data_IF_887669890790
#
_entry.id   IF_887669890790
#
_cell.length_a   1.000
_cell.length_b   1.000
_cell.length_c   1.000
_cell.angle_alpha   90.00
_cell.angle_beta   90.00
_cell.angle_gamma   90.00
#
_symmetry.space_group_name_H-M   'P 1'
#
loop_
_entity.id
_entity.type
_entity.pdbx_description
1 polymer ?
#
# COMPACT_ATOMS: atom_id res chain seq x y z
N UNK A 1 1.95 0.23 19.73
CA UNK A 1 2.96 1.58 20.31
C UNK A 1 1.88 2.74 20.76
N UNK A 2 1.73 3.31 21.29
CA UNK A 2 0.81 4.14 21.90
C UNK A 2 0.86 5.70 20.72
N UNK A 3 1.94 5.78 20.49
CA UNK A 3 2.23 6.73 19.52
C UNK A 3 1.58 6.97 18.34
N UNK A 4 1.33 5.60 17.90
CA UNK A 4 0.41 5.45 16.49
C UNK A 4 -1.13 5.52 16.66
N UNK A 5 -2.04 5.44 18.59
CA UNK A 5 -3.60 5.31 18.56
C UNK A 5 -3.96 6.52 18.05
N UNK A 6 -3.54 8.04 18.32
CA UNK A 6 -4.72 8.69 17.41
C UNK A 6 -4.74 9.03 15.97
N UNK A 7 -3.43 8.16 15.29
CA UNK A 7 -3.30 8.25 13.58
C UNK A 7 -3.92 7.16 13.28
N UNK A 8 -4.26 6.02 14.05
CA UNK A 8 -4.61 5.06 13.56
C UNK A 8 -6.59 5.32 13.56
N UNK A 9 -7.17 5.81 14.69
CA UNK A 9 -7.95 6.24 14.88
C UNK A 9 -8.57 7.72 14.07
N UNK A 10 -7.86 8.09 13.33
CA UNK A 10 -7.99 8.48 12.38
C UNK A 10 -8.38 7.94 10.99
N UNK A 11 -7.56 7.30 10.95
CA UNK A 11 -7.54 6.32 9.55
C UNK A 11 -8.65 5.56 9.61
N UNK A 12 -9.30 4.91 10.51
CA UNK A 12 -10.40 3.99 10.84
C UNK A 12 -11.85 4.80 10.06
N UNK A 13 -11.85 5.73 10.53
CA UNK A 13 -12.67 7.24 10.41
C UNK A 13 -13.27 7.17 8.57
N UNK A 14 -12.29 6.84 7.88
CA UNK A 14 -11.99 7.09 6.64
C UNK A 14 -12.66 6.11 5.69
N UNK A 15 -13.54 6.64 4.65
CA UNK A 15 -14.86 5.75 3.92
C UNK A 15 -13.42 4.92 3.29
N UNK A 16 -13.21 3.70 3.28
CA UNK A 16 -12.79 2.61 2.14
C UNK A 16 -12.95 3.45 0.63
N UNK A 17 -11.71 2.51 0.01
CA UNK A 17 -11.52 2.85 -1.41
C UNK A 17 -11.78 1.28 -2.15
N UNK A 18 -12.58 1.01 -3.15
CA UNK A 18 -12.57 -0.17 -3.44
C UNK A 18 -10.55 -1.08 -3.72
N UNK A 19 -11.00 -2.40 -3.80
CA UNK A 19 -9.77 -2.86 -3.51
C UNK A 19 -9.22 -2.70 -5.13
N UNK A 20 -7.41 -2.37 -5.40
CA UNK A 20 -6.82 -2.55 -6.30
C UNK A 20 -6.92 -3.87 -7.40
N UNK A 21 -6.44 -4.20 -8.37
CA UNK A 21 -5.69 -5.35 -8.72
C UNK A 21 -4.70 -5.11 -9.00
N UNK A 22 -4.13 -6.30 -8.30
CA UNK A 22 -2.31 -6.50 -8.60
C UNK A 22 -2.79 -6.95 -9.98
N UNK A 23 -1.74 -6.58 -11.13
CA UNK A 23 -1.48 -7.27 -12.00
C UNK A 23 0.28 -7.70 -12.27
N UNK A 24 0.43 -8.66 -12.69
CA UNK A 24 1.53 -9.40 -12.70
C UNK A 24 1.95 -9.87 -14.29
N UNK A 25 3.08 -9.23 -14.56
CA UNK A 25 3.58 -9.42 -16.15
C UNK A 25 3.91 -10.66 -16.51
N UNK A 26 2.95 -11.27 -17.16
CA UNK A 26 2.69 -12.97 -17.45
C UNK A 26 3.71 -13.20 -18.46
N UNK A 27 5.01 -12.29 -19.45
CA UNK A 27 6.18 -12.92 -19.58
C UNK A 27 7.15 -12.95 -19.25
N UNK A 28 7.20 -12.40 -17.43
CA UNK A 28 8.21 -13.00 -16.88
C UNK A 28 8.31 -14.66 -16.16
N UNK A 29 9.53 -15.62 -16.89
CA UNK A 29 8.95 -16.76 -16.22
C UNK A 29 10.46 -17.11 -15.40
N UNK A 30 11.31 -16.15 -14.99
CA UNK A 30 12.17 -16.26 -13.51
C UNK A 30 11.74 -15.35 -12.71
N UNK A 31 11.41 -16.30 -11.55
CA UNK A 31 11.39 -15.64 -10.38
C UNK A 31 12.17 -14.59 -9.94
N UNK A 32 13.51 -14.53 -10.34
CA UNK A 32 14.45 -13.70 -10.21
C UNK A 32 14.56 -12.26 -10.78
N UNK A 33 14.29 -12.10 -11.96
CA UNK A 33 14.14 -11.50 -12.98
C UNK A 33 13.05 -10.13 -13.07
N UNK A 34 12.20 -10.51 -12.16
CA UNK A 34 11.59 -9.55 -11.61
C UNK A 34 11.58 -8.77 -10.88
N UNK A 35 10.98 -6.86 -11.65
CA UNK A 35 11.59 -5.69 -11.02
C UNK A 35 10.12 -5.05 -11.12
N UNK A 36 10.15 -3.87 -10.00
CA UNK A 36 9.08 -2.92 -10.08
C UNK A 36 8.36 -2.62 -11.52
N UNK A 37 8.69 -2.86 -12.76
CA UNK A 37 8.04 -2.56 -14.00
C UNK A 37 7.50 -4.00 -14.19
N UNK A 38 7.50 -4.94 -13.77
CA UNK A 38 7.06 -6.35 -13.84
C UNK A 38 5.59 -5.84 -13.65
N UNK A 39 5.23 -5.48 -12.45
CA UNK A 39 3.83 -5.07 -11.09
C UNK A 39 3.40 -3.65 -11.47
N UNK A 40 2.05 -4.12 -11.85
CA UNK A 40 0.80 -2.72 -11.96
C UNK A 40 -0.24 -3.28 -10.88
N UNK A 41 -0.45 -2.10 -10.03
CA UNK A 41 -1.51 -2.00 -9.53
C UNK A 41 -3.00 -1.02 -9.88
N UNK A 42 -3.70 -1.35 -10.61
CA UNK A 42 -4.96 -1.03 -11.48
C UNK A 42 -5.47 -0.54 -10.31
N UNK A 43 -6.51 0.76 -10.76
CA UNK A 43 -7.38 1.12 -10.11
C UNK A 43 -6.69 1.52 -8.34
N UNK A 44 -5.74 1.63 -8.18
CA UNK A 44 -5.01 1.93 -6.80
C UNK A 44 -5.19 3.76 -6.11
N UNK A 45 -6.05 3.64 -5.46
CA UNK A 45 -6.37 4.64 -4.74
C UNK A 45 -6.10 4.97 -3.04
N UNK A 46 -5.53 5.77 -2.77
CA UNK A 46 -4.89 5.89 -1.38
C UNK A 46 -5.59 6.97 -0.55
N UNK A 47 -5.73 7.21 0.46
CA UNK A 47 -5.62 8.17 1.31
C UNK A 47 -4.42 9.23 1.51
N UNK A 48 -4.56 10.57 1.59
CA UNK A 48 -2.90 10.93 1.63
C UNK A 48 -2.35 10.39 3.30
N UNK A 49 -1.23 10.30 3.61
CA UNK A 49 -0.99 10.43 4.77
C UNK A 49 -0.52 11.43 5.32
N UNK A 50 -1.31 11.92 6.25
CA UNK A 50 -0.87 13.75 6.90
C UNK A 50 0.48 13.94 7.92
N UNK A 51 1.74 12.35 7.85
CA UNK A 51 2.91 12.25 8.32
C UNK A 51 3.80 10.99 8.79
N UNK A 52 4.74 11.16 8.83
CA UNK A 52 5.29 10.41 8.80
C UNK A 52 4.71 9.30 10.48
N UNK A 53 4.72 7.78 10.37
CA UNK A 53 4.18 6.63 11.31
C UNK A 53 5.47 6.86 11.71
N UNK A 54 5.81 6.65 13.05
CA UNK A 54 7.41 6.46 13.87
C UNK A 54 7.53 4.73 13.85
N UNK A 55 8.63 4.06 13.30
CA UNK A 55 9.11 2.73 13.97
C UNK A 55 9.56 3.24 15.57
N UNK A 56 9.07 1.90 16.11
CA UNK A 56 9.88 1.17 17.44
C UNK A 56 11.26 0.97 17.07
N UNK A 57 12.30 1.22 17.64
CA UNK A 57 14.13 0.56 17.80
C UNK A 57 14.07 -0.51 19.01
#
# INVERSE_FOLDING_TARGET
YDRHVPLVEALVERKPYDAPTLWIDPAVEDFYAFTPESLRLEGYRAHPLAGKIPVAV
#
